data_IF_447163266756
#
_entry.id   IF_447163266756
#
_cell.length_a   1.000
_cell.length_b   1.000
_cell.length_c   1.000
_cell.angle_alpha   90.00
_cell.angle_beta   90.00
_cell.angle_gamma   90.00
#
_symmetry.space_group_name_H-M   'P 1'
#
loop_
_entity.id
_entity.type
_entity.pdbx_description
1 polymer ?
#
# COMPACT_ATOMS: atom_id res chain seq x y z
N UNK A 1 -4.99 -6.47 30.85
CA UNK A 1 -5.06 -5.27 29.92
C UNK A 1 -3.15 -5.21 29.42
N UNK A 2 -3.21 -4.92 28.52
CA UNK A 2 -1.41 -5.02 28.31
C UNK A 2 -0.98 -3.55 28.39
N UNK A 3 -0.01 -3.38 30.09
CA UNK A 3 0.54 -1.84 30.05
C UNK A 3 1.81 -1.86 28.96
N UNK A 4 2.22 -0.40 29.33
CA UNK A 4 2.96 0.54 28.41
C UNK A 4 4.54 -0.58 28.66
N UNK A 5 4.81 -0.63 29.42
CA UNK A 5 6.13 -1.74 30.08
C UNK A 5 6.16 -2.66 29.89
N UNK A 6 4.98 -3.96 29.32
CA UNK A 6 4.97 -4.53 28.99
C UNK A 6 5.84 -5.32 28.02
N UNK A 7 6.84 -6.10 27.53
CA UNK A 7 7.72 -6.94 26.54
C UNK A 7 6.65 -7.09 25.83
N UNK A 8 7.00 -7.00 24.53
CA UNK A 8 6.58 -6.69 23.07
C UNK A 8 7.22 -8.21 22.21
N UNK A 9 5.72 -8.39 21.42
CA UNK A 9 6.28 -10.18 20.01
C UNK A 9 6.10 -9.19 18.73
N UNK A 10 7.11 -8.65 18.27
CA UNK A 10 6.91 -8.22 16.82
C UNK A 10 6.64 -9.33 16.18
N UNK A 11 7.36 -10.54 16.43
CA UNK A 11 6.80 -11.57 15.57
C UNK A 11 5.05 -11.87 15.07
N UNK A 12 4.21 -11.85 16.18
CA UNK A 12 2.95 -11.94 15.93
C UNK A 12 2.60 -10.39 15.75
N UNK A 13 2.83 -9.65 15.64
CA UNK A 13 2.38 -7.72 15.84
C UNK A 13 2.02 -7.20 14.33
N UNK A 14 1.03 -7.37 13.86
CA UNK A 14 0.70 -6.70 12.80
C UNK A 14 1.24 -5.15 12.99
N UNK A 15 1.57 -4.27 13.83
CA UNK A 15 2.27 -3.21 13.84
C UNK A 15 3.56 -3.28 13.37
N UNK A 16 4.23 -4.12 13.93
CA UNK A 16 5.26 -4.43 13.43
C UNK A 16 5.73 -4.79 12.54
N UNK A 17 4.45 -5.79 11.14
CA UNK A 17 4.35 -6.09 10.17
C UNK A 17 4.63 -4.85 9.35
N UNK A 18 3.82 -4.03 9.52
CA UNK A 18 3.54 -2.84 8.97
C UNK A 18 4.65 -1.54 9.09
N UNK A 19 5.36 -1.43 9.88
CA UNK A 19 6.75 -0.98 10.60
C UNK A 19 7.48 -1.66 9.71
N UNK A 20 7.96 -2.65 9.16
CA UNK A 20 8.82 -2.99 8.04
C UNK A 20 8.72 -2.89 6.73
N UNK A 21 7.00 -1.96 6.17
CA UNK A 21 7.35 -1.59 5.25
C UNK A 21 7.18 -0.28 5.13
N UNK A 22 6.96 1.00 6.20
CA UNK A 22 7.05 2.00 6.23
C UNK A 22 8.08 3.04 6.77
N UNK A 23 8.72 2.29 7.62
CA UNK A 23 9.69 2.69 8.72
C UNK A 23 10.75 1.82 8.28
N UNK A 24 11.44 1.32 7.18
CA UNK A 24 12.27 0.12 7.28
C UNK A 24 13.78 0.95 7.75
N UNK A 25 13.80 1.85 7.73
CA UNK A 25 15.39 2.64 8.21
C UNK A 25 15.21 2.44 10.43
N UNK A 26 14.27 2.40 10.69
CA UNK A 26 13.98 2.32 12.02
C UNK A 26 13.79 1.09 12.43
N UNK A 27 13.81 0.16 11.64
CA UNK A 27 13.17 -1.29 12.65
C UNK A 27 14.06 -2.51 13.51
N UNK A 28 15.13 -2.05 13.48
CA UNK A 28 16.10 -2.71 14.36
C UNK A 28 15.51 -2.38 15.88
N UNK A 29 15.67 -0.37 15.63
CA UNK A 29 15.63 0.48 16.94
C UNK A 29 13.91 -0.18 17.37
N UNK A 30 12.95 -0.12 16.83
CA UNK A 30 11.22 -0.13 16.87
C UNK A 30 11.50 -1.59 17.28
N UNK A 31 12.22 -2.53 16.48
CA UNK A 31 12.29 -4.18 17.16
C UNK A 31 12.80 -4.25 18.53
N UNK A 32 13.88 -3.34 18.75
CA UNK A 32 14.59 -3.80 20.26
C UNK A 32 13.50 -2.76 21.48
N UNK A 33 13.11 -1.85 21.12
CA UNK A 33 12.33 -1.10 22.22
C UNK A 33 11.21 -1.88 22.45
N UNK A 34 10.45 -2.36 21.37
CA UNK A 34 9.35 -3.24 21.66
C UNK A 34 9.88 -4.33 22.52
N UNK A 35 10.70 -5.08 21.83
CA UNK A 35 11.32 -6.27 23.09
C UNK A 35 11.45 -6.12 24.35
N UNK A 36 12.02 -4.91 24.49
CA UNK A 36 12.78 -4.04 25.71
C UNK A 36 11.24 -3.51 26.68
N UNK A 37 9.76 -3.69 26.21
CA UNK A 37 9.24 -2.74 27.06
C UNK A 37 9.33 -1.10 27.00
N UNK A 38 10.24 -0.69 26.04
CA UNK A 38 10.38 0.17 26.22
C UNK A 38 9.69 1.38 25.13
N UNK A 39 9.32 1.05 24.19
CA UNK A 39 8.09 1.24 23.45
C UNK A 39 6.72 0.89 23.72
N UNK A 40 5.96 1.64 23.93
CA UNK A 40 4.64 1.06 24.28
C UNK A 40 3.63 1.10 23.04
N UNK A 41 2.25 -0.35 22.91
CA UNK A 41 2.39 -0.10 21.41
C UNK A 41 1.25 0.95 21.03
N UNK A 42 0.49 1.75 21.88
CA UNK A 42 0.11 3.23 21.65
C UNK A 42 0.62 4.17 21.18
N UNK A 43 2.16 4.33 21.58
CA UNK A 43 3.21 5.11 20.83
C UNK A 43 3.45 4.80 19.66
N UNK A 44 3.84 2.94 19.48
CA UNK A 44 4.00 2.77 18.42
C UNK A 44 3.25 2.80 17.01
N UNK A 45 1.98 2.59 17.15
CA UNK A 45 0.74 3.02 16.72
C UNK A 45 1.05 4.80 15.98
N UNK A 46 1.16 5.44 17.16
CA UNK A 46 1.26 6.80 16.65
C UNK A 46 2.19 7.29 15.50
N UNK A 47 3.09 6.77 16.42
CA UNK A 47 4.36 6.92 15.28
C UNK A 47 4.39 6.41 13.40
N UNK A 48 3.80 5.11 13.59
CA UNK A 48 3.46 3.80 12.30
C UNK A 48 2.14 5.02 11.53
N UNK A 49 1.15 5.45 12.26
CA UNK A 49 0.32 6.42 11.74
C UNK A 49 1.03 7.63 10.95
N UNK A 50 1.57 8.55 11.53
CA UNK A 50 2.23 9.60 10.95
C UNK A 50 2.95 9.34 10.03
N UNK A 51 4.16 7.93 10.19
CA UNK A 51 4.62 8.17 8.93
C UNK A 51 3.97 7.44 7.60
N UNK A 52 2.80 6.81 7.79
CA UNK A 52 1.33 5.96 6.46
C UNK A 52 0.91 7.78 6.28
N UNK A 53 0.12 8.63 6.94
CA UNK A 53 -0.16 9.63 6.81
C UNK A 53 0.86 10.93 5.57
N UNK A 54 2.39 10.69 6.58
CA UNK A 54 3.11 11.96 5.05
C UNK A 54 3.38 11.25 3.75
N UNK A 55 3.79 9.26 4.11
CA UNK A 55 4.67 9.13 3.09
C UNK A 55 2.89 9.09 1.42
N UNK A 56 1.62 8.40 2.39
CA UNK A 56 0.33 8.41 1.89
C UNK A 56 -0.43 10.08 1.49
N UNK A 57 0.40 11.24 1.47
CA UNK A 57 -0.05 12.99 1.65
C UNK A 57 -0.17 12.88 -0.23
N UNK A 58 0.87 12.92 -1.12
CA UNK A 58 0.33 13.36 -1.90
C UNK A 58 -0.58 12.39 -2.79
N UNK A 59 -0.78 10.99 -2.66
CA UNK A 59 -1.70 10.67 -3.09
C UNK A 59 -2.88 10.54 -2.45
N UNK A 60 -3.38 11.19 -1.45
CA UNK A 60 -4.55 11.16 -0.94
C UNK A 60 -5.15 12.52 -1.75
N UNK A 61 -4.18 13.45 -1.61
CA UNK A 61 -4.50 14.56 -2.22
C UNK A 61 -4.71 14.46 -3.83
N UNK A 62 -4.01 13.77 -4.28
CA UNK A 62 -4.67 13.61 -6.17
C UNK A 62 -5.67 13.06 -6.06
N UNK A 63 -6.39 11.90 -5.28
CA UNK A 63 -7.31 11.30 -5.09
C UNK A 63 -8.15 12.73 -5.15
N UNK A 64 -7.91 13.35 -3.73
CA UNK A 64 -9.49 14.46 -3.80
C UNK A 64 -9.29 15.30 -5.05
N UNK A 65 -8.14 15.39 -5.69
CA UNK A 65 -7.96 16.19 -7.02
C UNK A 65 -8.92 15.53 -7.99
N UNK A 66 -8.56 14.18 -8.14
CA UNK A 66 -8.91 13.46 -9.14
C UNK A 66 -10.29 13.34 -9.33
N UNK A 67 -10.78 13.17 -8.06
CA UNK A 67 -12.31 12.79 -7.69
C UNK A 67 -13.49 14.52 -8.16
N UNK A 68 -12.82 15.65 -8.01
CA UNK A 68 -13.72 16.68 -8.58
C UNK A 68 -13.79 16.75 -9.84
N UNK A 69 -13.09 15.47 -10.83
CA UNK A 69 -12.67 15.50 -12.45
C UNK A 69 -13.20 13.89 -12.85
N UNK A 70 -14.57 13.29 -13.07
CA UNK A 70 -15.04 12.14 -13.16
C UNK A 70 -14.38 11.93 -14.40
N UNK A 71 -14.53 13.00 -15.52
CA UNK A 71 -15.41 12.66 -16.94
C UNK A 71 -13.06 12.74 -17.51
N UNK A 72 -12.61 13.07 -16.68
CA UNK A 72 -10.85 12.88 -17.18
C UNK A 72 -10.78 11.28 -16.82
N UNK A 73 -11.46 10.78 -15.49
CA UNK A 73 -11.01 9.39 -15.17
C UNK A 73 -11.58 8.77 -16.25
N UNK A 74 -12.81 8.76 -16.25
CA UNK A 74 -13.19 7.75 -17.89
C UNK A 74 -12.63 8.14 -19.12
N UNK A 75 -12.32 9.21 -19.29
CA UNK A 75 -11.32 9.52 -20.33
C UNK A 75 -10.03 8.49 -20.10
N UNK A 76 -8.94 8.35 -19.44
CA UNK A 76 -8.27 7.84 -18.88
C UNK A 76 -8.69 6.40 -18.48
N UNK A 77 -9.89 5.87 -18.52
CA UNK A 77 -10.30 4.09 -18.70
C UNK A 77 -10.62 3.79 -20.06
N UNK A 78 -11.29 4.48 -20.58
CA UNK A 78 -11.67 4.69 -22.08
C UNK A 78 -10.21 4.35 -22.91
N UNK A 79 -9.13 5.18 -22.79
CA UNK A 79 -7.89 5.14 -23.55
C UNK A 79 -7.24 4.06 -23.35
N UNK A 80 -7.20 3.78 -22.06
CA UNK A 80 -6.68 2.36 -21.75
C UNK A 80 -7.01 1.15 -22.28
N UNK A 81 -8.70 1.08 -22.56
CA UNK A 81 -9.57 0.24 -22.93
C UNK A 81 -9.26 -0.21 -24.19
N UNK A 82 -9.05 0.99 -25.47
CA UNK A 82 -8.73 1.09 -26.76
C UNK A 82 -7.32 0.30 -26.74
N UNK A 83 -6.35 0.98 -25.98
CA UNK A 83 -4.72 0.24 -26.08
C UNK A 83 -4.90 -1.04 -26.50
N UNK A 84 -5.47 -1.57 -24.89
CA UNK A 84 -5.51 -2.88 -24.23
C UNK A 84 -6.63 -3.94 -25.97
N UNK A 85 -7.36 -3.11 -25.95
CA UNK A 85 -8.49 -4.45 -27.10
C UNK A 85 -7.52 -4.40 -28.28
N UNK A 86 -6.78 -3.38 -28.96
CA UNK A 86 -6.00 -3.52 -30.12
C UNK A 86 -5.02 -4.60 -29.32
N UNK A 87 -4.20 -4.86 -28.55
CA UNK A 87 -3.52 -6.13 -28.16
C UNK A 87 -3.92 -7.10 -28.10
N UNK A 88 -5.62 -6.90 -27.33
CA UNK A 88 -5.62 -8.11 -27.54
C UNK A 88 -6.62 -8.56 -28.33
N UNK A 89 -6.93 -7.95 -29.62
CA UNK A 89 -7.50 -8.55 -30.93
C UNK A 89 -6.67 -8.98 -31.94
N UNK A 90 -5.23 -8.49 -31.30
CA UNK A 90 -3.92 -9.13 -32.18
C UNK A 90 -3.63 -10.47 -31.87
N UNK A 91 -3.89 -10.68 -30.39
CA UNK A 91 -3.65 -12.05 -29.66
C UNK A 91 -4.57 -12.78 -30.42
N UNK A 92 -5.94 -12.86 -30.37
CA UNK A 92 -7.45 -13.81 -30.92
C UNK A 92 -7.20 -13.82 -31.84
N UNK A 93 -6.57 -13.08 -32.77
CA UNK A 93 -6.59 -13.16 -34.03
C UNK A 93 -5.10 -14.08 -34.76
N UNK A 94 -4.45 -14.29 -33.68
CA UNK A 94 -3.33 -15.12 -34.30
C UNK A 94 -3.67 -16.64 -33.40
N UNK A 95 -4.66 -16.42 -32.45
CA UNK A 95 -4.90 -18.06 -31.78
C UNK A 95 -6.07 -18.63 -32.28
N UNK A 96 -7.21 -17.79 -33.59
CA UNK A 96 -8.21 -18.14 -34.23
C UNK A 96 -7.12 -18.79 -35.36
N UNK A 97 -6.17 -18.07 -36.48
CA UNK A 97 -5.47 -18.85 -37.12
C UNK A 97 -4.96 -20.65 -37.34
N UNK A 98 -4.40 -20.51 -35.65
CA UNK A 98 -3.63 -22.03 -35.01
C UNK A 98 -4.26 -22.82 -34.55
N UNK A 99 -5.40 -22.44 -34.41
CA UNK A 99 -6.78 -23.17 -34.02
C UNK A 99 -7.72 -23.45 -35.04
N UNK A 100 -7.81 -22.84 -36.62
CA UNK A 100 -8.41 -23.25 -37.54
C UNK A 100 -9.79 -22.74 -37.38
N UNK A 101 -9.72 -21.66 -36.30
CA UNK A 101 -11.01 -20.66 -36.54
C UNK A 101 -10.86 -19.37 -37.66
#
# INVERSE_FOLDING_TARGET
RIKRTDIGHPEICNVFALQKIFNLPKIKEIERKCREGKLGCVENKKFLCETIFTELKNAREKRIELRKNLDYIDKVLNTGAKKARKVATETLDRVKRHTGL
#
